data_IF_861822796257
#
_entry.id   IF_861822796257
#
_cell.length_a   1.000
_cell.length_b   1.000
_cell.length_c   1.000
_cell.angle_alpha   90.00
_cell.angle_beta   90.00
_cell.angle_gamma   90.00
#
_symmetry.space_group_name_H-M   'P 1'
#
loop_
_entity.id
_entity.type
_entity.pdbx_description
1 polymer ?
#
# COMPACT_ATOMS: atom_id res chain seq x y z
N UNK A 1 6.89 -10.51 2.56
CA UNK A 1 6.98 -10.64 1.48
C UNK A 1 6.12 -9.94 0.43
N UNK A 2 6.05 -8.78 -0.01
CA UNK A 2 4.47 -7.77 -0.68
C UNK A 2 4.84 -8.46 -2.00
N UNK A 3 4.80 -9.45 -2.93
CA UNK A 3 5.53 -9.68 -4.01
C UNK A 3 4.90 -9.53 -5.34
N UNK A 4 3.87 -8.57 -5.35
CA UNK A 4 3.14 -8.44 -6.63
C UNK A 4 1.72 -7.65 -6.18
N UNK A 5 1.74 -6.74 -4.93
CA UNK A 5 0.75 -5.92 -5.37
C UNK A 5 0.94 -4.36 -5.92
N UNK A 6 0.05 -3.88 -6.48
CA UNK A 6 0.18 -2.45 -6.77
C UNK A 6 0.81 -1.78 -5.73
N UNK A 7 1.55 -0.77 -6.65
CA UNK A 7 2.12 0.35 -5.34
C UNK A 7 1.68 1.81 -6.03
N UNK A 8 1.35 2.32 -5.22
CA UNK A 8 0.86 3.79 -5.61
C UNK A 8 2.12 5.20 -6.68
N UNK A 9 1.42 5.30 -7.44
CA UNK A 9 1.88 6.31 -8.22
C UNK A 9 2.84 5.34 -9.08
N UNK A 10 2.99 4.06 -9.47
CA UNK A 10 4.05 3.53 -9.79
C UNK A 10 3.48 2.01 -10.71
N UNK A 11 3.12 1.27 -10.32
CA UNK A 11 2.46 -0.03 -10.51
C UNK A 11 0.60 -0.48 -10.49
N UNK A 12 0.56 -1.35 -11.65
CA UNK A 12 -0.62 -2.05 -11.89
C UNK A 12 -2.33 -0.90 -11.06
N UNK A 13 -3.17 -1.12 -10.52
CA UNK A 13 -4.33 -0.72 -10.50
C UNK A 13 -3.94 0.98 -10.07
N UNK A 14 -2.95 0.91 -9.09
CA UNK A 14 -2.59 2.25 -8.43
C UNK A 14 -1.93 3.14 -9.27
N UNK A 15 -1.04 2.67 -10.66
CA UNK A 15 0.11 3.47 -11.28
C UNK A 15 -0.49 5.14 -11.41
N UNK A 16 -1.59 5.41 -11.91
CA UNK A 16 -2.13 6.68 -11.94
C UNK A 16 -2.92 7.32 -10.72
N UNK A 17 -2.76 6.29 -9.31
CA UNK A 17 -3.67 7.14 -8.18
C UNK A 17 -2.71 7.09 -7.56
N UNK A 18 -2.36 8.55 -6.34
CA UNK A 18 -1.53 9.23 -5.56
C UNK A 18 -0.24 9.79 -5.80
N UNK A 19 -0.17 9.41 -7.36
CA UNK A 19 0.72 10.43 -7.61
C UNK A 19 1.19 11.85 -7.21
N UNK A 20 2.27 12.52 -6.88
CA UNK A 20 2.13 13.70 -5.97
C UNK A 20 2.08 13.61 -5.13
N UNK A 21 1.68 12.69 -3.84
CA UNK A 21 0.78 13.13 -2.98
C UNK A 21 1.78 12.15 -1.93
N UNK A 22 1.50 12.37 -0.65
CA UNK A 22 2.54 11.50 0.05
C UNK A 22 2.67 10.13 0.44
N UNK A 23 1.10 9.53 -0.43
CA UNK A 23 1.26 8.20 -0.21
C UNK A 23 1.57 7.46 -1.81
N UNK A 24 2.56 8.06 -2.54
CA UNK A 24 3.22 8.14 -3.29
C UNK A 24 4.28 6.75 -3.05
N UNK A 25 4.39 5.55 -3.76
CA UNK A 25 5.68 4.75 -3.09
C UNK A 25 5.53 4.60 -1.60
N UNK A 26 4.84 5.32 -0.93
CA UNK A 26 4.47 4.40 0.37
C UNK A 26 3.28 3.61 0.90
N UNK A 27 2.64 3.35 -0.41
CA UNK A 27 1.23 2.62 -0.28
C UNK A 27 1.27 1.31 -1.15
N UNK A 28 1.18 0.15 -0.60
CA UNK A 28 0.83 -0.74 -1.66
C UNK A 28 -0.27 -1.84 -1.38
N UNK A 29 -1.12 -1.58 -2.05
CA UNK A 29 -2.24 -2.27 -1.43
C UNK A 29 -3.29 -3.08 -3.23
N UNK A 30 -4.15 -3.62 -2.84
CA UNK A 30 -5.16 -4.11 -3.63
C UNK A 30 -6.61 -3.33 -3.21
N UNK A 31 -6.58 -2.98 -5.05
CA UNK A 31 -8.28 -2.41 -5.37
C UNK A 31 -9.04 -3.64 -5.39
N UNK A 32 -10.32 -3.44 -5.19
CA UNK A 32 -11.58 -4.10 -5.86
C UNK A 32 -12.52 -3.67 -6.36
N UNK A 33 -13.67 -3.96 -6.96
CA UNK A 33 -14.62 -3.31 -7.75
C UNK A 33 -15.49 -4.24 -7.85
N UNK A 34 -16.79 -4.11 -7.47
CA UNK A 34 -18.52 -5.00 -7.64
C UNK A 34 -18.96 -4.08 -7.96
N UNK A 35 -20.49 -4.69 -8.49
CA UNK A 35 -21.38 -3.99 -8.90
C UNK A 35 -21.91 -3.20 -7.23
N UNK A 36 -22.34 -1.80 -6.96
CA UNK A 36 -22.60 -1.95 -5.91
C UNK A 36 -21.35 -1.47 -4.53
N UNK A 37 -20.18 -2.09 -5.04
CA UNK A 37 -19.09 -1.87 -4.13
C UNK A 37 -17.81 -1.89 -4.78
N UNK A 38 -16.55 -1.41 -3.81
CA UNK A 38 -15.45 -0.96 -4.08
C UNK A 38 -14.37 -0.94 -2.79
N UNK A 39 -13.20 -1.80 -3.40
CA UNK A 39 -12.07 -1.72 -1.71
C UNK A 39 -11.06 -1.39 -2.49
N UNK A 40 -9.70 -0.96 -1.60
CA UNK A 40 -8.82 -0.85 -1.59
C UNK A 40 -7.75 -0.96 -0.12
N UNK A 41 -7.26 -2.28 -0.12
CA UNK A 41 -6.71 -3.08 1.52
C UNK A 41 -5.57 -2.93 1.23
N UNK A 42 -4.45 -2.45 2.06
CA UNK A 42 -3.05 -3.14 1.89
C UNK A 42 -2.28 -2.25 2.96
N UNK A 43 -1.39 -2.10 3.11
CA UNK A 43 0.02 -1.67 3.73
C UNK A 43 0.59 -0.23 3.26
N UNK A 44 0.48 1.00 4.38
CA UNK A 44 0.78 2.03 3.92
C UNK A 44 1.79 2.39 4.93
N UNK A 45 3.13 3.02 4.68
CA UNK A 45 4.91 3.91 5.14
C UNK A 45 4.28 4.99 5.49
N UNK A 46 3.94 5.43 7.16
CA UNK A 46 3.81 6.33 7.88
C UNK A 46 5.16 7.38 7.59
N UNK A 47 4.59 8.57 7.88
CA UNK A 47 6.08 9.75 7.65
C UNK A 47 7.47 9.40 8.72
N UNK A 48 6.54 8.55 9.87
CA UNK A 48 7.60 7.89 10.79
C UNK A 48 7.96 6.65 10.32
N UNK A 49 8.02 6.32 9.38
CA UNK A 49 8.55 4.76 8.98
C UNK A 49 7.87 3.65 9.84
N UNK A 50 6.66 3.70 10.13
CA UNK A 50 5.56 2.41 10.68
C UNK A 50 4.92 2.30 9.94
N UNK A 51 4.84 1.12 9.50
CA UNK A 51 4.00 0.45 8.75
C UNK A 51 2.23 0.75 9.43
N UNK A 52 1.55 0.93 8.80
CA UNK A 52 0.12 0.65 9.29
C UNK A 52 -0.80 -0.10 8.32
N UNK A 53 -1.66 -1.07 8.66
CA UNK A 53 -2.53 -2.11 7.84
C UNK A 53 -4.02 -1.42 7.93
N UNK A 54 -4.23 -1.20 6.23
CA UNK A 54 -5.52 -0.57 6.20
C UNK A 54 -6.68 -1.46 5.51
N UNK A 55 -7.71 -1.32 5.61
CA UNK A 55 -8.93 -1.69 4.96
C UNK A 55 -10.03 -0.91 4.41
N UNK A 56 -10.44 -0.78 3.42
CA UNK A 56 -11.49 0.45 3.20
C UNK A 56 -12.38 0.00 2.36
N UNK A 57 -13.74 -0.53 2.68
CA UNK A 57 -14.33 -1.21 1.96
C UNK A 57 -15.41 0.01 1.94
N UNK A 58 -16.11 0.33 0.69
CA UNK A 58 -17.20 1.12 0.84
C UNK A 58 -18.38 0.35 -0.41
N UNK A 59 -19.72 0.56 -0.17
CA UNK A 59 -20.48 0.06 -0.78
C UNK A 59 -21.45 1.10 -1.02
N UNK A 60 -22.81 0.94 -2.02
CA UNK A 60 -23.67 1.85 -2.65
C UNK A 60 -23.22 2.38 -3.92
N UNK A 61 -24.19 3.00 -4.33
CA UNK A 61 -23.68 3.60 -6.35
C UNK A 61 -22.49 4.11 -6.10
N UNK A 62 -22.15 5.33 -5.42
CA UNK A 62 -21.31 6.01 -4.91
C UNK A 62 -19.76 5.29 -5.00
N UNK A 63 -20.11 4.13 -4.58
CA UNK A 63 -18.49 3.59 -4.44
C UNK A 63 -17.18 3.36 -5.29
N UNK A 64 -17.31 3.49 -6.46
CA UNK A 64 -16.14 3.94 -7.28
C UNK A 64 -15.65 5.31 -6.89
N UNK A 65 -16.60 6.02 -6.66
CA UNK A 65 -15.84 7.33 -6.87
C UNK A 65 -15.36 7.94 -5.69
N UNK A 66 -16.48 7.05 -4.17
CA UNK A 66 -15.60 7.60 -3.50
C UNK A 66 -14.04 6.93 -2.71
N UNK A 67 -13.94 5.90 -3.59
CA UNK A 67 -12.85 5.44 -3.60
C UNK A 67 -11.46 6.22 -4.19
N UNK A 68 -11.73 6.76 -5.18
CA UNK A 68 -10.98 7.67 -5.73
C UNK A 68 -10.82 9.47 -5.17
N UNK A 69 -11.83 9.69 -4.27
CA UNK A 69 -11.57 10.61 -3.66
C UNK A 69 -10.47 10.48 -2.11
N UNK A 70 -10.00 9.08 -2.31
CA UNK A 70 -8.71 8.82 -1.51
C UNK A 70 -7.45 9.54 -1.87
N UNK A 71 -7.80 9.48 -3.41
CA UNK A 71 -6.26 9.99 -3.78
C UNK A 71 -6.21 11.38 -3.81
N UNK A 72 -7.62 11.69 -4.23
CA UNK A 72 -7.14 13.78 -4.10
C UNK A 72 -7.28 14.31 -3.41
N UNK A 73 -6.25 15.12 -3.54
CA UNK A 73 -6.05 16.30 -2.70
C UNK A 73 -7.03 17.07 -2.24
N UNK A 74 -8.02 17.31 -3.12
CA UNK A 74 -8.89 18.07 -3.10
C UNK A 74 -10.31 17.89 -2.98
N UNK A 75 -10.55 16.52 -2.73
CA UNK A 75 -11.74 16.22 -2.56
C UNK A 75 -12.68 16.31 -1.06
N UNK A 76 -13.78 16.97 -0.59
CA UNK A 76 -14.65 17.60 0.57
C UNK A 76 -14.77 15.75 1.18
N UNK A 77 -14.88 16.10 2.44
CA UNK A 77 -15.29 14.61 2.70
C UNK A 77 -16.46 14.33 3.12
N UNK A 78 -16.89 13.50 2.14
CA UNK A 78 -18.53 13.03 1.95
C UNK A 78 -18.38 11.83 2.82
N UNK A 79 -19.61 11.70 4.12
CA UNK A 79 -19.66 10.55 4.77
C UNK A 79 -19.90 9.61 3.74
N UNK A 80 -18.73 8.69 3.76
CA UNK A 80 -18.84 7.68 3.03
C UNK A 80 -19.51 6.52 4.06
N UNK A 81 -20.19 5.49 3.75
CA UNK A 81 -20.48 4.08 4.39
C UNK A 81 -18.90 3.18 4.27
N UNK A 82 -17.93 3.75 5.20
CA UNK A 82 -16.58 2.96 4.58
C UNK A 82 -16.39 2.90 6.15
N UNK A 83 -15.72 1.51 6.66
CA UNK A 83 -15.23 0.94 7.35
C UNK A 83 -13.74 1.07 7.42
N UNK A 84 -12.65 2.34 8.35
CA UNK A 84 -11.62 2.25 7.91
C UNK A 84 -11.27 1.60 9.26
N UNK A 85 -10.34 -0.05 9.11
CA UNK A 85 -9.64 -0.45 10.01
C UNK A 85 -8.19 0.15 9.64
N UNK A 86 -7.90 0.29 10.95
CA UNK A 86 -6.02 1.02 11.07
C UNK A 86 -5.31 0.25 12.00
N UNK A 87 -5.01 -0.73 11.71
CA UNK A 87 -3.77 -1.49 12.57
C UNK A 87 -2.40 -1.35 12.74
N UNK A 88 -2.04 0.13 13.81
CA UNK A 88 -0.61 0.17 14.21
C UNK A 88 0.41 -1.22 13.74
N UNK A 89 1.24 -1.29 13.19
CA UNK A 89 2.24 -1.69 12.51
C UNK A 89 3.84 -1.66 13.52
N UNK A 90 4.38 -2.53 13.40
CA UNK A 90 5.72 -2.61 14.26
C UNK A 90 6.88 -1.11 13.06
N UNK A 91 7.74 -1.13 13.86
CA UNK A 91 8.52 -0.46 13.09
C UNK A 91 9.17 -0.71 12.19
N UNK A 92 9.43 -0.46 10.85
CA UNK A 92 10.48 -0.92 9.43
C UNK A 92 11.83 -1.15 10.08
N UNK A 93 12.14 -1.89 10.61
CA UNK A 93 13.48 -2.21 10.12
C UNK A 93 14.01 -2.03 9.47
N UNK A 94 15.09 -1.60 8.98
CA UNK A 94 15.94 -1.87 7.58
C UNK A 94 16.39 -3.03 7.61
N UNK A 95 16.11 -3.61 6.90
CA UNK A 95 16.66 -5.04 6.59
C UNK A 95 16.50 -5.44 5.41
N UNK A 96 17.74 -4.59 4.95
CA UNK A 96 18.05 -4.56 3.19
C UNK A 96 19.78 -5.15 3.29
N UNK A 97 20.43 -5.32 4.27
CA UNK A 97 21.41 -5.96 4.36
C UNK A 97 22.03 -7.40 4.25
N UNK A 98 21.58 -8.38 3.00
CA UNK A 98 21.94 -9.40 3.26
C UNK A 98 22.46 -9.94 1.22
N UNK A 99 23.29 -8.57 0.55
CA UNK A 99 24.07 -8.63 -0.04
C UNK A 99 25.78 -8.26 0.04
N UNK A 100 26.28 -9.21 0.78
CA UNK A 100 27.93 -9.19 0.85
C UNK A 100 28.02 -10.22 1.65
N UNK A 101 28.05 -11.44 1.69
CA UNK A 101 28.75 -12.58 1.78
C UNK A 101 29.37 -13.55 0.73
N UNK A 102 30.58 -12.64 -0.09
CA UNK A 102 31.93 -13.13 -0.72
C UNK A 102 32.57 -13.58 0.27
N UNK A 103 32.83 -14.75 0.58
CA UNK A 103 33.91 -15.22 1.28
C UNK A 103 33.83 -16.83 0.38
N UNK A 104 34.53 -16.89 -0.49
CA UNK A 104 35.98 -17.42 -0.45
C UNK A 104 36.21 -18.38 0.69
N UNK A 105 36.08 -19.45 0.72
CA UNK A 105 36.76 -20.86 1.70
C UNK A 105 36.81 -22.00 0.80
N UNK A 106 38.60 -22.24 0.75
CA UNK A 106 38.66 -23.11 -0.39
C UNK A 106 38.42 -24.27 -0.03
N UNK A 107 38.46 -25.34 -1.36
CA UNK A 107 38.51 -26.84 -0.99
C UNK A 107 39.91 -27.03 -0.43
N UNK A 108 40.16 -27.92 0.50
CA UNK A 108 41.12 -28.95 0.31
C UNK A 108 40.32 -30.47 0.40
N UNK A 109 40.33 -31.47 -0.53
CA UNK A 109 39.89 -32.75 -0.62
C UNK A 109 41.47 -33.34 -0.66
N UNK A 110 41.35 -33.93 0.38
CA UNK A 110 42.87 -35.30 0.50
C UNK A 110 42.82 -36.28 -0.72
#
# INVERSE_FOLDING_TARGET
MVARLPVAGRSGTLAGRFSGTAAEGRVVAKSGTIIGGSSLTGVATTASEHEAVFSVIVNGDGAPAAIRALDDRRHPRRRLNARVVLVPGRRRTARGDLRRSRSEHRDPRP
#
